data_IF_366743849378
#
_entry.id   IF_366743849378
#
_cell.length_a   1.000
_cell.length_b   1.000
_cell.length_c   1.000
_cell.angle_alpha   90.00
_cell.angle_beta   90.00
_cell.angle_gamma   90.00
#
_symmetry.space_group_name_H-M   'P 1'
#
loop_
_entity.id
_entity.type
_entity.pdbx_description
1 polymer ?
#
# COMPACT_ATOMS: atom_id res chain seq x y z
N UNK A 1 -27.23 80.31 -23.59
CA UNK A 1 -25.77 79.82 -22.82
C UNK A 1 -25.80 78.75 -21.52
N UNK A 2 -27.51 77.96 -21.37
CA UNK A 2 -28.21 76.81 -20.69
C UNK A 2 -27.73 75.77 -21.19
N UNK A 3 -27.70 74.96 -22.65
CA UNK A 3 -27.80 73.84 -23.45
C UNK A 3 -26.06 73.60 -23.41
N UNK A 4 -25.18 74.88 -23.26
CA UNK A 4 -23.22 74.61 -23.40
C UNK A 4 -22.88 74.26 -22.56
N UNK A 5 -23.39 74.06 -21.16
CA UNK A 5 -22.94 73.30 -20.37
C UNK A 5 -23.63 72.11 -19.75
N UNK A 6 -24.47 71.48 -20.38
CA UNK A 6 -24.87 70.34 -20.13
C UNK A 6 -24.37 69.30 -20.57
N UNK A 7 -23.41 69.59 -21.75
CA UNK A 7 -22.80 68.30 -22.68
C UNK A 7 -21.83 68.38 -22.05
N UNK A 8 -20.79 69.20 -21.30
CA UNK A 8 -19.42 69.38 -20.77
C UNK A 8 -19.57 68.62 -19.41
N UNK A 9 -20.84 68.15 -18.83
CA UNK A 9 -20.77 66.96 -18.01
C UNK A 9 -20.76 65.68 -17.89
N UNK A 10 -21.55 65.22 -19.34
CA UNK A 10 -21.73 64.04 -19.70
C UNK A 10 -20.07 62.92 -20.26
N UNK A 11 -19.25 64.11 -20.63
CA UNK A 11 -18.08 63.58 -21.57
C UNK A 11 -17.20 63.45 -20.50
N UNK A 12 -17.18 64.36 -19.31
CA UNK A 12 -15.91 63.94 -18.07
C UNK A 12 -16.45 62.52 -17.25
N UNK A 13 -18.21 61.68 -17.51
CA UNK A 13 -18.04 60.56 -16.49
C UNK A 13 -17.60 59.45 -17.55
N UNK A 14 -17.85 59.39 -18.53
CA UNK A 14 -16.89 58.45 -19.28
C UNK A 14 -16.18 58.00 -19.26
N UNK A 15 -14.55 58.83 -19.01
CA UNK A 15 -13.09 58.75 -18.92
C UNK A 15 -12.34 58.09 -17.46
N UNK A 16 -13.70 57.97 -16.21
CA UNK A 16 -13.38 57.42 -15.45
C UNK A 16 -13.56 56.08 -14.84
N UNK A 17 -14.06 55.09 -16.13
CA UNK A 17 -14.90 53.51 -15.99
C UNK A 17 -13.66 52.82 -16.50
N UNK A 18 -12.65 53.06 -17.01
CA UNK A 18 -11.71 52.40 -17.82
C UNK A 18 -11.00 52.17 -16.76
N UNK A 19 -10.62 52.21 -15.89
CA UNK A 19 -9.16 51.49 -15.20
C UNK A 19 -9.56 50.82 -13.84
N UNK A 20 -10.70 50.14 -14.24
CA UNK A 20 -11.11 48.98 -13.18
C UNK A 20 -11.12 47.66 -14.13
N UNK A 21 -10.22 47.53 -15.05
CA UNK A 21 -9.56 46.47 -15.57
C UNK A 21 -8.78 46.18 -14.41
N UNK A 22 -9.13 45.84 -13.20
CA UNK A 22 -8.57 45.05 -12.21
C UNK A 22 -7.95 44.02 -12.87
N UNK A 23 -6.58 43.51 -12.47
CA UNK A 23 -6.26 42.22 -12.53
C UNK A 23 -6.28 41.72 -12.11
N UNK A 24 -7.70 40.52 -12.52
CA UNK A 24 -8.03 39.50 -12.04
C UNK A 24 -6.52 38.74 -11.72
N UNK A 25 -5.73 38.84 -10.51
CA UNK A 25 -5.27 37.40 -10.39
C UNK A 25 -5.85 36.50 -10.46
N UNK A 26 -5.38 35.83 -11.70
CA UNK A 26 -5.73 34.21 -11.85
C UNK A 26 -6.25 33.60 -10.56
N UNK A 27 -7.35 33.65 -9.98
CA UNK A 27 -7.22 32.67 -8.74
C UNK A 27 -7.12 31.20 -8.84
N UNK A 28 -5.89 31.18 -8.44
CA UNK A 28 -4.93 29.87 -9.10
C UNK A 28 -5.58 29.19 -8.55
N UNK A 29 -6.52 28.16 -8.12
CA UNK A 29 -6.89 26.96 -7.83
C UNK A 29 -5.84 25.82 -8.14
N UNK A 30 -5.45 25.02 -7.09
CA UNK A 30 -4.69 23.96 -7.39
C UNK A 30 -5.35 22.72 -8.22
N UNK A 31 -4.54 22.31 -8.98
CA UNK A 31 -4.55 20.85 -8.88
C UNK A 31 -3.85 19.96 -9.13
N UNK A 32 -4.49 18.67 -9.34
CA UNK A 32 -4.05 17.68 -9.34
C UNK A 32 -2.69 17.12 -10.47
N UNK A 33 -1.82 17.65 -10.06
CA UNK A 33 -0.60 17.29 -10.98
C UNK A 33 -0.55 15.69 -11.30
N UNK A 34 -0.28 15.18 -10.84
CA UNK A 34 0.06 13.28 -10.73
C UNK A 34 -0.51 12.50 -9.78
N UNK A 35 -0.65 11.48 -10.32
CA UNK A 35 -0.83 10.30 -8.85
C UNK A 35 -0.19 9.21 -9.40
N UNK A 36 0.63 8.43 -8.34
CA UNK A 36 1.63 7.42 -8.03
C UNK A 36 0.90 6.33 -7.05
N UNK A 37 0.60 5.05 -7.45
CA UNK A 37 0.61 4.59 -9.38
C UNK A 37 -0.71 5.55 -10.09
N UNK A 38 -0.32 5.67 -11.41
CA UNK A 38 -0.89 6.49 -12.43
C UNK A 38 -2.49 6.05 -12.64
N UNK A 39 -3.36 6.94 -13.10
CA UNK A 39 -4.80 6.50 -12.76
C UNK A 39 -4.13 5.72 -14.27
N UNK A 40 -5.96 4.59 -14.05
CA UNK A 40 -5.86 3.82 -14.94
C UNK A 40 -4.94 2.32 -14.02
N UNK A 41 -4.15 2.61 -13.43
CA UNK A 41 -2.87 1.19 -13.42
C UNK A 41 -3.70 0.35 -12.80
N UNK A 42 -3.27 -0.90 -12.67
CA UNK A 42 -3.46 -1.98 -12.09
C UNK A 42 -2.69 -2.24 -10.83
N UNK A 43 -3.42 -1.80 -9.90
CA UNK A 43 -2.77 -1.39 -8.02
C UNK A 43 -3.54 -2.59 -7.27
N UNK A 44 -3.08 -3.47 -6.10
CA UNK A 44 -3.42 -4.00 -5.23
C UNK A 44 -5.04 -3.52 -4.37
N UNK A 45 -5.63 -4.16 -3.95
CA UNK A 45 -6.90 -3.99 -2.99
C UNK A 45 -5.50 -2.57 -1.36
N UNK A 46 -4.57 -2.68 -1.22
CA UNK A 46 -4.29 -1.66 -0.24
C UNK A 46 -2.75 -1.39 -0.55
N UNK A 47 -3.00 -0.73 -2.38
CA UNK A 47 -1.96 0.37 -2.43
C UNK A 47 -1.80 1.66 -1.80
N UNK A 48 -0.75 1.79 -1.47
CA UNK A 48 -0.89 3.57 -0.78
C UNK A 48 -0.55 4.65 -2.58
N UNK A 49 -1.79 5.43 -2.72
CA UNK A 49 -1.91 6.05 -3.48
C UNK A 49 -1.16 7.72 -2.61
N UNK A 50 0.17 8.53 -3.83
CA UNK A 50 0.58 9.67 -3.46
C UNK A 50 0.11 10.52 -4.51
N UNK A 51 -0.75 11.39 -3.99
CA UNK A 51 -1.22 12.65 -4.68
C UNK A 51 0.24 13.69 -5.12
N UNK A 52 0.20 14.28 -5.75
CA UNK A 52 0.85 15.46 -5.97
C UNK A 52 0.25 16.24 -6.57
N UNK A 53 -0.04 17.51 -6.20
CA UNK A 53 -0.59 18.64 -6.37
C UNK A 53 0.66 19.67 -7.30
N UNK A 54 0.04 20.58 -7.84
CA UNK A 54 0.69 22.09 -8.95
C UNK A 54 1.44 22.59 -7.95
N UNK A 55 0.03 23.35 -6.29
CA UNK A 55 0.56 24.41 -5.76
C UNK A 55 -0.21 23.71 -4.32
N UNK A 56 0.81 24.34 -3.14
CA UNK A 56 0.28 24.00 -1.85
C UNK A 56 -1.33 23.84 -1.64
N UNK A 57 -1.80 22.66 -0.93
CA UNK A 57 -3.17 22.53 -0.20
C UNK A 57 -3.12 22.66 1.37
N UNK A 58 -4.08 22.60 1.89
CA UNK A 58 -3.98 22.50 3.13
C UNK A 58 -4.86 20.98 4.19
N UNK A 59 -5.68 20.93 2.76
CA UNK A 59 -6.41 19.25 3.26
C UNK A 59 -6.79 18.65 2.18
N UNK A 60 -5.91 17.29 1.96
CA UNK A 60 -6.94 16.30 1.33
C UNK A 60 -7.46 15.37 1.42
N UNK A 61 -8.75 14.64 1.24
CA UNK A 61 -9.60 13.70 1.58
C UNK A 61 -9.80 12.93 0.00
N UNK A 62 -9.63 11.54 0.64
CA UNK A 62 -10.32 10.31 -0.81
C UNK A 62 -11.49 9.84 0.14
N UNK A 63 -12.33 9.85 -0.97
CA UNK A 63 -13.91 9.33 -0.33
C UNK A 63 -14.04 9.91 0.99
N UNK A 64 -13.82 10.84 1.13
CA UNK A 64 -14.02 11.33 2.49
C UNK A 64 -13.48 11.12 3.67
N UNK A 65 -12.25 9.80 3.36
CA UNK A 65 -10.98 9.61 4.13
C UNK A 65 -10.26 10.84 4.15
N UNK A 66 -9.53 10.95 5.25
CA UNK A 66 -8.27 11.87 5.25
C UNK A 66 -7.12 11.43 4.69
N UNK A 67 -6.71 12.02 3.73
CA UNK A 67 -5.34 12.26 3.43
C UNK A 67 -4.05 11.68 4.57
N UNK A 68 -3.28 11.47 4.36
CA UNK A 68 -1.81 11.68 5.38
C UNK A 68 -0.85 12.93 3.97
N UNK A 69 -0.07 14.12 4.91
CA UNK A 69 0.53 14.74 4.07
C UNK A 69 0.84 16.23 4.30
N UNK A 70 1.42 17.25 3.22
CA UNK A 70 1.54 18.71 3.33
C UNK A 70 1.71 19.34 2.19
N UNK A 71 1.16 20.86 2.19
CA UNK A 71 1.22 21.62 1.03
C UNK A 71 1.88 20.58 -0.15
N UNK A 72 2.36 20.20 -1.09
CA UNK A 72 1.98 19.67 -2.46
C UNK A 72 1.80 18.14 -2.49
N UNK A 73 2.82 17.40 -1.70
CA UNK A 73 2.50 15.99 -1.43
C UNK A 73 1.37 15.37 -0.13
N UNK A 74 0.73 14.59 -1.06
CA UNK A 74 0.22 13.88 0.02
C UNK A 74 -0.33 12.07 -0.04
N UNK A 75 -0.40 11.37 1.00
CA UNK A 75 -0.46 10.16 0.95
C UNK A 75 -2.00 9.23 1.36
N UNK A 76 -2.08 8.66 0.90
CA UNK A 76 -3.83 8.39 1.07
C UNK A 76 -3.21 6.37 0.79
N UNK A 77 -3.79 5.80 2.31
CA UNK A 77 -3.62 4.34 2.67
C UNK A 77 -5.18 4.39 2.93
N UNK A 78 -5.74 3.29 2.35
CA UNK A 78 -7.05 2.97 2.84
C UNK A 78 -7.33 1.79 1.84
N UNK A 79 -8.69 1.30 2.45
CA UNK A 79 -9.16 0.18 1.76
C UNK A 79 -9.71 0.65 0.51
N UNK A 80 -9.28 0.26 -0.63
CA UNK A 80 -9.78 0.22 -1.88
C UNK A 80 -10.58 -1.16 -2.50
N UNK A 81 -11.24 -1.90 -1.51
CA UNK A 81 -12.01 -3.28 -1.87
C UNK A 81 -13.28 -2.61 -1.45
N UNK A 82 -14.30 -1.71 -0.38
CA UNK A 82 -15.00 -1.72 -0.36
C UNK A 82 -15.94 -1.39 -1.65
N UNK A 83 -15.64 -1.53 -2.40
CA UNK A 83 -16.74 -1.64 -3.72
C UNK A 83 -16.78 -3.03 -4.32
N UNK A 84 -15.98 -3.94 -3.93
CA UNK A 84 -15.86 -5.40 -4.46
C UNK A 84 -16.02 -5.73 -6.07
N UNK A 85 -15.32 -4.61 -6.57
CA UNK A 85 -15.23 -4.44 -7.54
C UNK A 85 -13.75 -4.57 -8.45
N UNK A 86 -13.53 -5.13 -9.65
CA UNK A 86 -12.42 -5.24 -10.23
C UNK A 86 -12.01 -3.99 -11.09
N UNK A 87 -12.90 -2.71 -10.94
CA UNK A 87 -12.36 -1.02 -10.97
C UNK A 87 -13.10 -0.28 -9.90
N UNK A 88 -12.11 0.29 -9.79
CA UNK A 88 -12.68 1.70 -8.48
C UNK A 88 -12.78 2.89 -9.12
N UNK A 89 -13.65 3.74 -8.95
CA UNK A 89 -13.28 5.01 -9.00
C UNK A 89 -13.20 5.69 -7.33
N UNK A 90 -12.27 6.54 -7.48
CA UNK A 90 -12.31 7.15 -6.48
C UNK A 90 -12.63 8.72 -6.36
N UNK A 91 -12.81 9.05 -5.64
CA UNK A 91 -12.52 11.25 -5.48
C UNK A 91 -12.07 11.73 -4.64
N UNK A 92 -10.86 12.45 -5.34
CA UNK A 92 -10.36 13.41 -4.24
C UNK A 92 -10.66 14.63 -4.06
N UNK A 93 -10.73 14.96 -3.19
CA UNK A 93 -10.81 16.47 -2.64
C UNK A 93 -10.04 17.21 -1.84
N UNK A 94 -9.79 18.54 -1.71
CA UNK A 94 -8.77 19.04 -1.21
C UNK A 94 -9.28 20.51 -0.71
N UNK A 95 -8.06 21.50 -0.21
CA UNK A 95 -8.92 22.65 0.19
C UNK A 95 -7.59 23.32 0.02
N UNK A 96 -7.86 24.62 -1.00
CA UNK A 96 -6.29 25.33 -1.24
C UNK A 96 -6.22 26.19 -0.22
N UNK A 97 -5.09 26.92 -0.40
CA UNK A 97 -4.63 27.99 0.60
C UNK A 97 -5.57 29.32 1.45
N UNK A 98 -6.53 29.41 -0.10
CA UNK A 98 -7.44 30.48 -0.11
C UNK A 98 -8.71 30.24 0.97
N UNK A 99 -9.02 29.12 1.29
CA UNK A 99 -10.14 28.15 1.50
C UNK A 99 -11.23 27.29 0.56
N UNK A 100 -10.86 28.21 -0.61
CA UNK A 100 -11.58 27.52 -2.05
C UNK A 100 -11.08 26.10 -1.70
N UNK A 101 -12.40 25.48 -2.51
CA UNK A 101 -12.06 23.74 -2.65
C UNK A 101 -11.88 23.29 -4.27
N UNK A 102 -11.08 22.09 -4.13
CA UNK A 102 -11.21 21.31 -5.97
C UNK A 102 -11.53 19.89 -5.48
N UNK A 103 -12.07 19.34 -6.78
CA UNK A 103 -12.34 17.90 -6.86
C UNK A 103 -11.74 17.07 -8.67
N UNK A 104 -11.66 16.23 -7.98
CA UNK A 104 -11.16 14.98 -9.26
C UNK A 104 -11.54 13.88 -8.66
N UNK A 105 -11.85 13.17 -9.78
CA UNK A 105 -12.22 11.66 -9.59
C UNK A 105 -10.98 10.98 -10.73
N UNK A 106 -10.81 9.58 -9.88
CA UNK A 106 -9.51 9.22 -10.73
C UNK A 106 -10.17 7.59 -10.63
N UNK A 107 -10.21 6.75 -11.44
CA UNK A 107 -9.73 5.31 -11.73
C UNK A 107 -8.92 4.44 -11.46
N UNK A 108 -9.17 3.11 -11.19
CA UNK A 108 -7.70 1.93 -10.89
C UNK A 108 -8.50 0.11 -11.30
N UNK A 109 -7.66 -0.03 -11.33
CA UNK A 109 -8.29 -1.74 -11.64
C UNK A 109 -7.52 -2.03 -10.15
N UNK A 110 -8.15 -2.96 -9.31
CA UNK A 110 -7.77 -3.44 -8.14
C UNK A 110 -7.62 -4.95 -9.08
N UNK A 111 -5.92 -5.16 -8.27
CA UNK A 111 -5.99 -6.67 -8.62
C UNK A 111 -6.58 -7.59 -8.09
N UNK A 112 -6.57 -8.68 -7.54
CA UNK A 112 -7.86 -9.42 -7.35
C UNK A 112 -7.72 -9.44 -5.69
N UNK A 113 -9.14 -9.42 -5.17
CA UNK A 113 -9.92 -8.73 -3.88
C UNK A 113 -8.68 -9.47 -3.00
N UNK A 114 -7.84 -8.67 -2.06
CA UNK A 114 -7.31 -9.50 -0.77
C UNK A 114 -8.52 -8.89 0.21
N UNK A 115 -8.73 -10.85 0.61
CA UNK A 115 -9.73 -11.48 1.42
C UNK A 115 -9.26 -11.64 3.16
N UNK A 116 -8.02 -10.28 3.53
CA UNK A 116 -7.35 -9.97 4.45
C UNK A 116 -7.07 -11.32 5.14
N UNK A 117 -7.37 -12.59 5.11
CA UNK A 117 -7.04 -13.85 5.73
C UNK A 117 -5.72 -14.43 5.54
N UNK A 118 -4.85 -14.24 6.26
CA UNK A 118 -3.57 -14.74 5.99
C UNK A 118 -3.55 -16.24 6.44
N UNK A 119 -3.81 -17.64 5.76
CA UNK A 119 -3.39 -18.61 6.01
C UNK A 119 -2.41 -19.43 5.83
N UNK A 120 -1.81 -20.60 5.94
CA UNK A 120 -0.89 -21.22 4.72
C UNK A 120 -1.94 -22.05 4.30
N UNK A 121 -1.71 -22.17 2.98
CA UNK A 121 -2.10 -23.42 2.03
C UNK A 121 -1.35 -24.49 1.23
N UNK A 122 0.04 -24.63 1.99
CA UNK A 122 0.58 -25.50 1.94
C UNK A 122 2.10 -25.51 2.76
N UNK A 123 2.91 -26.43 3.10
CA UNK A 123 3.83 -26.52 3.40
C UNK A 123 4.65 -27.78 3.26
N UNK A 124 6.31 -27.44 3.21
CA UNK A 124 7.15 -28.70 3.14
C UNK A 124 8.26 -28.09 3.94
N UNK A 125 8.49 -29.31 5.14
CA UNK A 125 7.42 -30.51 5.79
C UNK A 125 5.96 -30.06 5.78
N UNK A 126 5.57 -30.95 5.97
CA UNK A 126 3.56 -30.47 6.41
C UNK A 126 3.59 -30.52 7.72
N UNK A 127 2.72 -29.73 8.48
CA UNK A 127 2.59 -30.02 9.99
C UNK A 127 2.02 -31.67 10.39
N UNK A 128 2.61 -31.74 11.50
CA UNK A 128 2.67 -32.91 11.92
C UNK A 128 3.04 -34.55 11.09
N UNK A 129 3.86 -33.56 10.10
CA UNK A 129 4.75 -34.73 9.38
C UNK A 129 5.74 -35.44 9.97
N UNK A 130 6.45 -37.27 9.99
CA UNK A 130 6.85 -37.85 10.43
C UNK A 130 7.91 -38.33 9.11
N UNK A 131 8.87 -38.71 10.37
CA UNK A 131 10.27 -39.55 9.42
C UNK A 131 10.40 -38.30 8.35
N UNK A 132 11.07 -37.30 8.25
CA UNK A 132 11.67 -36.46 7.61
C UNK A 132 12.70 -36.74 7.29
N UNK A 133 13.38 -36.42 6.56
CA UNK A 133 14.85 -36.75 5.82
C UNK A 133 15.58 -35.35 6.44
N UNK A 134 16.03 -35.53 7.58
CA UNK A 134 16.57 -34.55 8.06
C UNK A 134 18.11 -33.60 6.76
N UNK A 135 18.64 -34.42 5.72
CA UNK A 135 19.60 -34.48 5.12
C UNK A 135 18.61 -33.62 3.56
N UNK A 136 17.92 -34.26 3.59
CA UNK A 136 17.04 -33.17 2.46
C UNK A 136 16.55 -32.11 2.98
N UNK A 137 16.21 -31.43 4.16
CA UNK A 137 15.89 -30.32 4.86
C UNK A 137 17.16 -29.30 4.31
N UNK A 138 18.36 -30.20 4.85
CA UNK A 138 19.77 -29.17 5.17
C UNK A 138 20.22 -29.04 3.17
N UNK A 139 19.28 -30.24 2.30
CA UNK A 139 19.55 -29.67 0.62
C UNK A 139 19.03 -28.50 -0.02
N UNK A 140 17.73 -29.44 0.01
CA UNK A 140 16.30 -28.43 -0.46
C UNK A 140 16.34 -26.98 0.38
N UNK A 141 16.02 -27.00 1.50
CA UNK A 141 15.00 -26.21 2.51
C UNK A 141 14.10 -26.72 2.96
N UNK A 142 13.53 -26.18 3.63
CA UNK A 142 11.53 -25.76 3.33
C UNK A 142 10.70 -24.85 2.52
N UNK A 143 9.81 -25.02 2.37
CA UNK A 143 8.74 -24.15 1.56
C UNK A 143 7.47 -24.18 2.31
N UNK A 144 6.77 -23.04 2.40
CA UNK A 144 5.43 -22.33 3.10
C UNK A 144 4.93 -21.62 1.67
N UNK A 145 3.61 -22.04 1.89
CA UNK A 145 2.46 -21.07 0.82
C UNK A 145 1.91 -20.60 1.64
N UNK A 146 1.39 -19.14 1.45
CA UNK A 146 0.55 -18.42 1.90
C UNK A 146 -0.77 -18.35 1.21
N UNK A 147 -2.29 -17.32 1.63
CA UNK A 147 -3.06 -17.89 0.89
C UNK A 147 -3.20 -16.19 0.18
N UNK A 148 -2.14 -15.33 0.31
CA UNK A 148 -2.19 -13.74 0.02
C UNK A 148 -0.41 -13.54 -0.30
N UNK A 149 -0.44 -12.38 -1.22
CA UNK A 149 0.88 -11.90 -0.94
C UNK A 149 1.72 -11.59 0.51
N UNK A 150 2.47 -11.76 0.44
CA UNK A 150 3.21 -11.23 1.85
C UNK A 150 4.55 -9.81 1.96
N UNK A 151 3.67 -8.77 2.74
CA UNK A 151 4.54 -7.51 2.86
C UNK A 151 5.94 -7.89 3.68
N UNK A 152 6.11 -8.80 4.61
CA UNK A 152 6.82 -9.35 5.54
C UNK A 152 6.25 -10.89 6.43
N UNK A 153 7.71 -11.49 6.10
CA UNK A 153 7.09 -12.78 7.34
C UNK A 153 8.65 -12.84 7.92
N UNK A 154 8.85 -13.52 9.19
CA UNK A 154 9.95 -14.19 9.78
C UNK A 154 9.54 -15.49 10.29
N UNK A 155 10.78 -15.84 10.21
CA UNK A 155 10.23 -17.87 10.49
C UNK A 155 11.50 -17.88 11.92
N UNK A 156 11.28 -18.48 12.72
CA UNK A 156 11.80 -19.18 13.71
C UNK A 156 11.48 -21.11 13.81
N UNK A 157 12.71 -21.33 13.71
CA UNK A 157 13.41 -22.55 13.26
C UNK A 157 14.11 -23.30 14.82
N UNK A 158 12.94 -23.78 15.30
CA UNK A 158 13.76 -24.45 16.95
C UNK A 158 13.00 -25.60 16.56
N UNK A 159 14.21 -26.39 17.43
CA UNK A 159 14.83 -27.88 17.40
C UNK A 159 15.02 -28.09 18.94
N UNK A 160 14.62 -29.27 19.64
CA UNK A 160 15.68 -29.34 20.71
C UNK A 160 15.70 -28.58 22.05
N UNK A 161 14.42 -26.90 21.84
CA UNK A 161 14.28 -26.52 22.55
C UNK A 161 15.52 -24.97 22.61
N UNK A 162 16.25 -25.08 21.30
CA UNK A 162 17.14 -24.47 20.55
C UNK A 162 16.81 -23.83 18.81
N UNK A 163 16.69 -22.29 18.94
CA UNK A 163 16.81 -21.67 18.08
C UNK A 163 17.96 -22.06 16.67
N UNK A 164 17.60 -22.69 15.43
CA UNK A 164 18.73 -22.36 14.48
C UNK A 164 18.44 -21.30 13.52
N UNK A 165 19.60 -21.55 13.01
CA UNK A 165 19.46 -19.95 12.23
C UNK A 165 19.50 -20.34 10.98
N UNK A 166 18.14 -19.71 10.08
CA UNK A 166 17.52 -20.51 8.79
C UNK A 166 17.72 -19.19 8.23
N UNK A 167 18.00 -19.08 7.01
CA UNK A 167 17.74 -18.00 5.61
C UNK A 167 16.48 -17.99 5.67
N UNK A 168 15.89 -16.79 5.39
CA UNK A 168 14.38 -16.71 5.19
C UNK A 168 13.93 -15.83 3.60
N UNK A 169 13.66 -16.00 2.85
CA UNK A 169 13.52 -15.80 1.30
C UNK A 169 11.71 -15.53 0.82
N UNK A 170 11.33 -14.69 0.13
CA UNK A 170 10.30 -14.74 -0.36
C UNK A 170 9.78 -14.61 -1.39
N UNK A 171 9.32 -15.65 -2.23
CA UNK A 171 9.31 -15.29 -4.00
C UNK A 171 9.09 -14.45 -4.46
N UNK A 172 9.46 -13.98 -5.64
CA UNK A 172 8.77 -12.89 -6.56
C UNK A 172 7.58 -12.55 -6.50
N UNK A 173 6.73 -13.25 -6.45
CA UNK A 173 5.48 -13.22 -6.02
C UNK A 173 4.46 -12.90 -4.45
N UNK A 174 5.58 -13.10 -4.04
CA UNK A 174 5.79 -13.26 -2.26
C UNK A 174 4.49 -13.68 -1.78
N UNK A 175 4.08 -14.97 -2.54
CA UNK A 175 3.01 -15.98 -1.99
C UNK A 175 3.98 -17.41 -1.27
N UNK A 176 5.51 -17.01 -1.38
CA UNK A 176 6.12 -18.46 -1.34
C UNK A 176 7.17 -17.92 0.11
N UNK A 177 7.53 -18.63 1.30
CA UNK A 177 8.50 -18.44 1.75
C UNK A 177 9.37 -19.60 1.26
N UNK A 178 11.14 -19.48 1.36
CA UNK A 178 11.91 -20.77 1.27
C UNK A 178 12.79 -20.20 2.66
N UNK A 179 13.37 -21.55 3.10
CA UNK A 179 13.95 -21.86 4.27
C UNK A 179 14.92 -22.51 3.93
N UNK A 180 16.28 -22.02 3.85
CA UNK A 180 17.56 -22.65 3.71
C UNK A 180 18.53 -22.42 5.14
N UNK A 181 19.03 -23.70 4.98
CA UNK A 181 19.90 -23.65 6.45
C UNK A 181 21.10 -22.44 6.42
N UNK A 182 21.34 -21.79 7.15
CA UNK A 182 22.39 -20.67 7.83
C UNK A 182 23.38 -21.38 7.94
N UNK A 183 24.92 -21.14 8.01
CA UNK A 183 26.10 -22.20 8.47
C UNK A 183 25.58 -21.62 9.49
N UNK A 184 25.95 -22.80 10.16
CA UNK A 184 24.98 -23.00 11.95
C UNK A 184 25.55 -24.43 12.40
N UNK A 185 24.40 -24.77 13.58
CA UNK A 185 24.23 -25.98 13.99
C UNK A 185 23.62 -27.46 12.61
N UNK A 186 23.96 -28.14 12.53
CA UNK A 186 22.84 -29.38 11.83
C UNK A 186 22.05 -28.85 12.00
N UNK A 187 20.48 -29.68 10.87
CA UNK A 187 18.94 -30.29 11.68
C UNK A 187 18.91 -31.33 12.33
N UNK A 188 18.37 -31.65 13.68
CA UNK A 188 18.53 -32.60 14.17
C UNK A 188 18.18 -33.59 13.87
N UNK A 189 18.60 -34.59 14.12
CA UNK A 189 18.65 -36.24 13.98
C UNK A 189 17.77 -36.99 14.81
N UNK A 190 17.49 -38.17 14.77
CA UNK A 190 16.70 -39.30 15.88
C UNK A 190 15.93 -38.85 16.39
N UNK A 191 14.43 -38.85 15.54
CA UNK A 191 12.56 -38.71 15.64
C UNK A 191 13.41 -36.90 16.91
N UNK A 192 13.82 -36.42 16.19
CA UNK A 192 13.85 -34.64 16.98
C UNK A 192 12.41 -34.18 16.13
N UNK A 193 11.51 -33.47 17.32
CA UNK A 193 11.25 -32.87 17.11
C UNK A 193 11.53 -31.39 16.20
N UNK A 194 10.77 -30.52 15.41
CA UNK A 194 11.46 -29.48 14.71
C UNK A 194 9.92 -28.59 14.77
N UNK A 195 9.78 -27.18 15.02
CA UNK A 195 8.94 -26.30 14.91
C UNK A 195 9.47 -25.54 14.03
N UNK A 196 8.21 -24.60 13.63
CA UNK A 196 8.50 -23.30 12.66
C UNK A 196 7.48 -22.72 13.41
N UNK A 197 8.05 -21.24 13.74
CA UNK A 197 6.88 -20.32 14.78
C UNK A 197 7.32 -19.04 13.81
N UNK A 198 5.86 -19.03 13.05
CA UNK A 198 5.89 -18.06 11.66
C UNK A 198 5.07 -17.03 11.87
N UNK A 199 5.62 -15.50 11.84
CA UNK A 199 5.08 -14.26 11.75
C UNK A 199 4.71 -13.65 10.47
N UNK A 200 3.65 -12.91 10.10
CA UNK A 200 3.33 -12.85 8.45
C UNK A 200 2.38 -11.13 8.71
N UNK A 201 2.70 -11.09 7.78
CA UNK A 201 1.92 -9.45 7.53
C UNK A 201 2.15 -9.05 6.11
N UNK A 202 0.44 -8.68 5.75
CA UNK A 202 0.31 -9.12 3.94
C UNK A 202 0.49 -7.36 3.77
N UNK A 203 0.18 -6.87 2.60
CA UNK A 203 0.14 -5.38 1.83
C UNK A 203 -0.64 -5.05 2.75
N UNK A 204 -2.10 -5.18 3.25
CA UNK A 204 -2.87 -4.53 3.58
C UNK A 204 -2.48 -4.52 5.53
N UNK A 205 -1.69 -5.04 5.46
CA UNK A 205 -1.08 -5.03 7.29
C UNK A 205 -2.16 -5.56 8.15
N UNK A 206 -2.71 -6.66 7.85
CA UNK A 206 -3.33 -8.34 8.06
C UNK A 206 -1.79 -9.02 9.01
N UNK A 207 -2.39 -9.45 10.33
CA UNK A 207 -1.55 -10.13 10.31
C UNK A 207 -1.68 -11.26 10.83
N UNK A 208 -0.68 -12.80 10.93
CA UNK A 208 -0.98 -13.59 11.24
C UNK A 208 0.26 -14.57 11.99
N UNK A 209 -0.40 -15.47 12.86
CA UNK A 209 1.13 -16.15 13.75
C UNK A 209 0.37 -17.99 13.34
N UNK A 210 1.55 -18.53 13.37
CA UNK A 210 1.35 -19.53 12.64
C UNK A 210 2.53 -20.81 13.36
N UNK A 211 2.24 -22.28 13.40
CA UNK A 211 2.75 -23.35 14.23
C UNK A 211 3.29 -24.21 12.88
N UNK A 212 4.03 -24.81 12.07
CA UNK A 212 4.06 -25.96 11.53
C UNK A 212 5.20 -26.74 12.68
N UNK A 213 4.33 -28.12 12.98
CA UNK A 213 5.58 -29.05 13.84
C UNK A 213 5.64 -30.20 12.91
N UNK A 214 6.78 -30.83 12.92
CA UNK A 214 7.27 -31.69 12.26
C UNK A 214 8.71 -32.85 12.98
N UNK A 215 8.73 -33.98 12.66
CA UNK A 215 10.00 -34.77 13.30
C UNK A 215 10.77 -35.46 12.34
N UNK A 216 11.85 -35.23 12.44
CA UNK A 216 12.88 -35.28 11.28
C UNK A 216 13.13 -37.70 11.92
N UNK A 217 13.46 -37.77 10.55
CA UNK A 217 14.26 -39.37 10.86
C UNK A 217 14.61 -40.28 11.55
N UNK A 218 14.60 -40.81 12.17
CA UNK A 218 15.61 -41.81 13.13
C UNK A 218 17.09 -41.87 12.37
N UNK A 219 17.73 -42.21 13.04
CA UNK A 219 19.44 -41.97 12.37
C UNK A 219 19.45 -44.12 12.40
N UNK A 220 19.88 -44.84 11.13
CA UNK A 220 19.25 -46.01 10.71
C UNK A 220 21.35 -46.32 10.60
#
# INVERSE_FOLDING_TARGET
>A
MRKALQTLAILMAIIAVVWMIGCSEEETTATVLAVNPPEGSKIPACAEIIITFDKPVTGVTVDSIPATGSGISWKFKGDLTRKGSKEISIRIAWINEDGSTGIKSISYIIEAYDNGVIYIVSSRPKDGEKDVDYIMLQLDGMEIQFSVPLKKVDVDVIANGEKLWWGVELSDDKTKVFLWLLKGPDMPYDSSEVILEITAEDFCGNKGEFKITFTTKAME
#
